data_IF_066687594654
#
_entry.id   IF_066687594654
#
_cell.length_a   1.000
_cell.length_b   1.000
_cell.length_c   1.000
_cell.angle_alpha   90.00
_cell.angle_beta   90.00
_cell.angle_gamma   90.00
#
_symmetry.space_group_name_H-M   'P 1'
#
loop_
_entity.id
_entity.type
_entity.pdbx_description
1 polymer ?
#
# COMPACT_ATOMS: atom_id res chain seq x y z
N UNK A 1 -28.68 29.91 -28.29
CA UNK A 1 -28.32 29.77 -26.75
C UNK A 1 -28.47 28.66 -27.00
N UNK A 2 -27.06 28.29 -26.25
CA UNK A 2 -27.25 26.28 -25.85
C UNK A 2 -25.83 26.15 -25.54
N UNK A 3 -25.81 26.33 -24.32
CA UNK A 3 -24.94 25.98 -23.13
C UNK A 3 -24.38 24.70 -23.24
N UNK A 4 -23.16 24.20 -23.96
CA UNK A 4 -22.97 22.72 -24.24
C UNK A 4 -22.23 22.74 -22.51
N UNK A 5 -23.25 21.77 -21.73
CA UNK A 5 -22.33 20.97 -20.53
C UNK A 5 -21.24 20.42 -20.50
N UNK A 6 -20.33 20.53 -20.84
CA UNK A 6 -18.77 20.07 -20.97
C UNK A 6 -18.45 19.57 -19.63
N UNK A 7 -19.37 18.43 -19.17
CA UNK A 7 -18.54 17.79 -17.92
C UNK A 7 -16.92 17.26 -18.66
N UNK A 8 -16.03 17.43 -17.50
CA UNK A 8 -14.96 16.65 -17.75
C UNK A 8 -14.20 15.80 -17.08
N UNK A 9 -13.77 14.79 -18.06
CA UNK A 9 -13.41 13.60 -16.60
C UNK A 9 -13.34 13.38 -15.20
N UNK A 10 -12.21 14.37 -14.71
CA UNK A 10 -12.22 15.12 -13.57
C UNK A 10 -13.52 15.35 -12.84
N UNK A 11 -14.52 15.86 -13.35
CA UNK A 11 -16.11 15.87 -12.53
C UNK A 11 -16.25 14.54 -12.19
N UNK A 12 -16.09 13.32 -12.67
CA UNK A 12 -16.46 12.11 -12.58
C UNK A 12 -15.68 11.42 -11.52
N UNK A 13 -14.43 12.80 -10.72
CA UNK A 13 -14.11 11.59 -9.47
C UNK A 13 -14.58 11.93 -8.77
N UNK A 14 -14.39 11.28 -7.84
CA UNK A 14 -14.57 11.44 -5.68
C UNK A 14 -13.66 12.45 -5.96
N UNK A 15 -14.84 13.19 -5.16
CA UNK A 15 -14.12 14.50 -4.20
C UNK A 15 -13.12 13.99 -3.52
N UNK A 16 -12.91 13.80 -2.70
CA UNK A 16 -11.51 12.69 -2.03
C UNK A 16 -10.29 12.45 -3.51
N UNK A 17 -10.19 12.23 -4.08
CA UNK A 17 -9.83 11.61 -5.42
C UNK A 17 -9.11 12.79 -6.39
N UNK A 18 -9.85 13.90 -6.19
CA UNK A 18 -9.58 15.13 -7.06
C UNK A 18 -8.52 15.98 -5.96
N UNK A 19 -8.68 16.24 -4.94
CA UNK A 19 -7.86 17.08 -3.68
C UNK A 19 -7.11 15.44 -2.68
N UNK A 20 -6.21 14.88 -3.61
CA UNK A 20 -5.72 13.76 -2.95
C UNK A 20 -4.36 14.54 -1.54
N UNK A 21 -4.52 14.28 -0.58
CA UNK A 21 -3.38 14.78 0.56
C UNK A 21 -1.77 14.31 -0.40
N UNK A 22 -0.51 15.11 0.36
CA UNK A 22 0.43 15.16 -0.31
C UNK A 22 1.57 14.07 0.47
N UNK A 23 1.66 12.89 -0.55
CA UNK A 23 2.66 11.79 0.44
C UNK A 23 3.72 12.58 -0.41
N UNK A 24 4.88 12.22 0.18
CA UNK A 24 6.66 12.14 -0.11
C UNK A 24 6.71 10.61 -0.04
N UNK A 25 6.86 10.39 -1.57
CA UNK A 25 7.71 8.68 -1.79
C UNK A 25 9.08 9.57 -1.48
N UNK A 26 9.91 8.36 -1.02
CA UNK A 26 11.33 9.20 -1.42
C UNK A 26 11.25 8.89 -3.08
N UNK A 27 12.39 9.88 -3.40
CA UNK A 27 12.34 10.61 -4.94
C UNK A 27 13.20 9.22 -5.55
N UNK A 28 12.47 9.24 -6.54
CA UNK A 28 13.09 8.12 -7.91
C UNK A 28 14.20 8.62 -7.93
N UNK A 29 15.14 8.32 -7.39
CA UNK A 29 16.39 8.36 -7.94
C UNK A 29 16.76 7.74 -9.11
N UNK A 30 16.55 8.91 -10.15
CA UNK A 30 17.10 9.08 -11.56
C UNK A 30 18.78 8.08 -11.91
N UNK A 31 19.06 7.01 -12.58
CA UNK A 31 19.69 6.31 -12.59
C UNK A 31 21.13 7.31 -13.70
N UNK A 32 22.04 7.68 -12.52
CA UNK A 32 23.28 8.26 -13.14
C UNK A 32 23.40 9.24 -12.20
N UNK A 33 23.23 9.38 -11.33
CA UNK A 33 23.31 10.73 -10.01
C UNK A 33 23.58 10.32 -8.70
N UNK A 34 23.77 8.90 -8.64
CA UNK A 34 24.28 8.58 -7.04
C UNK A 34 24.86 7.07 -7.30
N UNK A 35 26.17 6.57 -6.52
CA UNK A 35 26.78 5.62 -6.28
C UNK A 35 26.27 4.79 -4.99
N UNK A 36 25.60 5.74 -4.07
CA UNK A 36 25.30 5.01 -2.65
C UNK A 36 24.19 5.45 -2.78
N UNK A 37 23.51 4.60 -2.16
CA UNK A 37 21.86 4.44 -1.90
C UNK A 37 21.44 4.27 -0.50
N UNK A 38 20.88 5.46 0.21
CA UNK A 38 20.56 4.83 1.65
C UNK A 38 19.45 5.64 1.82
N UNK A 39 18.26 5.82 0.69
CA UNK A 39 17.11 6.39 0.71
C UNK A 39 15.72 5.63 1.33
N UNK A 40 16.38 4.25 0.64
CA UNK A 40 14.73 3.63 0.86
C UNK A 40 15.02 2.41 1.60
N UNK A 41 15.43 2.24 2.89
CA UNK A 41 15.59 1.16 3.40
C UNK A 41 16.10 -0.49 2.68
N UNK A 42 16.66 -0.36 1.81
CA UNK A 42 16.49 -1.34 0.99
C UNK A 42 18.16 -2.36 1.61
N UNK A 43 18.05 -3.52 1.21
CA UNK A 43 19.43 -4.36 1.69
C UNK A 43 20.57 -3.78 0.76
N UNK A 44 21.52 -3.89 0.94
CA UNK A 44 22.28 -3.12 0.02
C UNK A 44 23.14 -4.15 -0.98
N UNK A 45 22.70 -5.38 -0.87
CA UNK A 45 23.69 -6.09 -1.93
C UNK A 45 22.47 -7.15 -2.30
N UNK A 46 22.15 -7.61 -3.71
CA UNK A 46 21.48 -8.35 -4.05
C UNK A 46 21.56 -9.57 -3.82
N UNK A 47 20.56 -10.35 -3.52
CA UNK A 47 20.76 -11.99 -3.19
C UNK A 47 19.88 -12.42 -4.57
N UNK A 48 20.12 -13.39 -5.18
CA UNK A 48 19.97 -14.50 -6.01
C UNK A 48 18.93 -15.27 -6.28
N UNK A 49 18.13 -15.00 -6.56
CA UNK A 49 16.65 -15.94 -6.58
C UNK A 49 16.57 -16.79 -8.53
N UNK A 50 16.27 -17.71 -8.84
CA UNK A 50 15.56 -18.04 -10.03
C UNK A 50 14.51 -18.89 -10.30
N UNK A 51 13.38 -18.34 -11.14
CA UNK A 51 11.95 -18.93 -10.95
C UNK A 51 12.39 -20.72 -11.65
N UNK A 52 11.79 -21.62 -10.29
CA UNK A 52 11.28 -22.68 -10.28
C UNK A 52 10.29 -23.35 -11.29
N UNK A 53 9.54 -22.65 -11.27
CA UNK A 53 8.02 -22.97 -11.69
C UNK A 53 7.72 -22.56 -12.98
N UNK A 54 7.66 -23.54 -14.02
CA UNK A 54 7.30 -22.80 -15.32
C UNK A 54 5.43 -22.76 -15.59
N UNK A 55 4.76 -22.92 -15.22
CA UNK A 55 3.56 -22.38 -14.69
C UNK A 55 2.90 -20.97 -15.72
N UNK A 56 3.83 -20.26 -15.81
CA UNK A 56 3.29 -18.63 -15.82
C UNK A 56 1.93 -18.59 -16.81
N UNK A 57 1.74 -19.80 -17.17
CA UNK A 57 -0.02 -19.30 -17.87
C UNK A 57 -0.66 -19.94 -17.41
N UNK A 58 -0.61 -20.01 -16.18
CA UNK A 58 -1.74 -20.37 -14.95
C UNK A 58 -2.02 -19.44 -14.59
N UNK A 59 -3.57 -19.18 -13.99
CA UNK A 59 -3.28 -18.40 -12.25
C UNK A 59 -2.26 -18.84 -11.11
N UNK A 60 -2.23 -18.39 -10.30
CA UNK A 60 -1.55 -18.60 -9.07
C UNK A 60 -2.89 -19.04 -7.92
N UNK A 61 -2.37 -19.79 -6.93
CA UNK A 61 -3.82 -19.72 -5.68
C UNK A 61 -3.43 -18.10 -5.31
N UNK A 62 -4.67 -17.97 -4.90
CA UNK A 62 -4.60 -17.04 -4.04
C UNK A 62 -3.58 -16.61 -3.03
N UNK A 63 -3.74 -17.68 -1.96
CA UNK A 63 -2.53 -17.56 -0.74
C UNK A 63 -1.82 -19.03 -1.35
N UNK A 64 -0.86 -18.62 -1.64
CA UNK A 64 0.24 -19.79 -2.21
C UNK A 64 0.78 -20.49 -0.86
N UNK A 65 0.37 -21.45 -1.04
CA UNK A 65 0.42 -22.72 0.30
C UNK A 65 1.76 -22.70 0.82
N UNK A 66 2.55 -23.06 -0.27
CA UNK A 66 3.82 -23.15 0.81
C UNK A 66 4.76 -21.31 0.75
N UNK A 67 4.33 -20.76 0.87
CA UNK A 67 4.79 -19.36 1.35
C UNK A 67 3.63 -19.15 2.87
N UNK A 68 2.48 -19.48 2.73
CA UNK A 68 1.88 -19.55 4.02
C UNK A 68 2.48 -20.02 4.96
N UNK A 69 2.68 -21.54 4.78
CA UNK A 69 3.28 -22.32 5.96
C UNK A 69 4.84 -22.06 5.89
N UNK A 70 5.94 -21.81 4.85
CA UNK A 70 6.91 -21.59 4.97
C UNK A 70 6.84 -19.98 6.13
N UNK A 71 5.95 -19.24 5.59
CA UNK A 71 6.13 -18.07 6.82
C UNK A 71 5.62 -18.02 8.09
N UNK A 72 4.44 -18.81 7.80
CA UNK A 72 3.75 -19.18 9.64
C UNK A 72 5.18 -19.79 10.24
N UNK A 73 6.17 -20.92 10.14
CA UNK A 73 6.79 -21.66 10.56
C UNK A 73 8.12 -20.41 10.90
N UNK A 74 8.73 -19.74 9.97
CA UNK A 74 9.69 -18.67 10.09
C UNK A 74 8.89 -17.45 11.72
N UNK A 75 7.73 -17.24 11.56
CA UNK A 75 7.19 -16.44 12.37
C UNK A 75 6.57 -17.48 14.24
N UNK A 76 6.35 -18.22 14.10
CA UNK A 76 6.06 -18.85 14.88
C UNK A 76 4.67 -19.33 15.35
N UNK A 77 3.80 -19.24 14.00
CA UNK A 77 2.25 -18.98 14.59
C UNK A 77 1.81 -19.86 13.49
N UNK A 78 0.17 -19.82 13.36
CA UNK A 78 -0.30 -21.32 12.94
C UNK A 78 -0.55 -20.42 11.77
N UNK A 79 -0.75 -21.51 10.41
CA UNK A 79 -0.72 -20.90 9.07
C UNK A 79 -2.12 -20.07 8.66
N UNK A 80 -3.29 -20.61 9.71
CA UNK A 80 -4.57 -19.86 9.56
C UNK A 80 -4.17 -18.35 9.76
N UNK A 81 -3.42 -17.88 10.65
CA UNK A 81 -3.28 -17.02 10.95
C UNK A 81 -2.29 -15.76 9.77
N UNK A 82 -1.78 -16.34 9.13
CA UNK A 82 -1.19 -15.50 8.22
C UNK A 82 -1.67 -15.60 6.97
N UNK A 83 -1.85 -14.28 6.11
CA UNK A 83 -2.24 -13.79 5.26
C UNK A 83 -1.06 -13.08 4.19
N UNK A 84 -0.75 -13.76 3.18
CA UNK A 84 0.21 -13.06 2.00
C UNK A 84 -0.63 -11.96 1.32
N UNK A 85 0.11 -10.38 1.10
CA UNK A 85 -0.39 -9.58 -0.08
C UNK A 85 0.63 -9.27 -0.71
N UNK A 86 0.49 -7.97 -1.42
CA UNK A 86 1.65 -7.08 -2.51
C UNK A 86 2.21 -6.39 -1.69
N UNK A 87 3.03 -6.89 -0.38
CA UNK A 87 4.05 -5.43 0.40
C UNK A 87 3.07 -5.66 1.43
N UNK A 88 3.15 -4.78 2.64
CA UNK A 88 2.70 -4.65 3.43
C UNK A 88 1.67 -3.13 3.13
N UNK A 89 1.92 -2.25 2.53
CA UNK A 89 1.18 -1.52 1.94
C UNK A 89 -0.59 -1.96 1.89
N UNK A 90 -0.72 -3.43 0.93
CA UNK A 90 -1.67 -3.92 0.63
C UNK A 90 -2.72 -4.39 1.91
N UNK A 91 -1.40 -4.70 3.09
CA UNK A 91 -2.21 -5.09 4.25
C UNK A 91 -2.57 -3.78 5.20
N UNK A 92 -1.98 -2.94 4.72
CA UNK A 92 -2.50 -1.48 5.48
C UNK A 92 -3.96 -0.95 5.06
N UNK A 93 -4.25 -1.34 3.67
CA UNK A 93 -5.13 -1.08 2.60
C UNK A 93 -6.73 -2.35 3.36
N UNK A 94 -6.40 -3.46 3.06
CA UNK A 94 -7.22 -4.35 3.55
C UNK A 94 -7.62 -4.46 5.27
N UNK A 95 -7.48 -3.99 6.11
CA UNK A 95 -7.54 -3.62 7.65
C UNK A 95 -8.37 -2.54 7.42
N UNK A 96 -7.94 -1.11 6.84
CA UNK A 96 -9.07 0.03 6.75
C UNK A 96 -10.20 -0.86 6.22
N UNK A 97 -10.07 -1.37 4.98
CA UNK A 97 -11.23 -1.49 4.23
C UNK A 97 -12.24 -2.78 4.87
N UNK A 98 -11.78 -3.09 5.49
CA UNK A 98 -12.51 -4.18 6.28
C UNK A 98 -12.85 -3.76 7.05
N UNK A 99 -12.21 -2.96 8.19
CA UNK A 99 -12.96 -2.57 9.83
C UNK A 99 -13.28 -1.09 9.46
N UNK A 100 -13.40 0.08 8.55
CA UNK A 100 -13.30 1.30 8.38
C UNK A 100 -14.71 1.77 7.18
N UNK A 101 -15.78 2.09 7.91
CA UNK A 101 -17.49 2.27 6.89
C UNK A 101 -16.44 3.64 6.12
N UNK A 102 -16.19 4.28 5.51
CA UNK A 102 -16.06 5.51 4.94
C UNK A 102 -16.93 6.59 5.21
N UNK A 103 -16.43 7.59 5.42
CA UNK A 103 -17.31 8.70 6.64
C UNK A 103 -18.32 8.69 7.36
N UNK A 104 -17.70 7.55 8.47
CA UNK A 104 -18.26 7.25 9.60
C UNK A 104 -16.92 6.68 10.63
N UNK A 105 -16.27 5.58 10.09
CA UNK A 105 -15.19 5.31 11.09
C UNK A 105 -13.84 6.22 10.67
N UNK A 106 -12.83 6.23 11.76
CA UNK A 106 -11.72 6.56 11.65
C UNK A 106 -10.20 6.03 11.73
N UNK A 107 -8.96 6.15 11.25
CA UNK A 107 -8.14 5.67 12.04
C UNK A 107 -7.21 6.50 12.70
N UNK A 108 -6.01 5.65 13.70
CA UNK A 108 -5.36 6.59 14.23
C UNK A 108 -4.22 6.40 13.93
N UNK A 109 -3.00 7.28 13.82
CA UNK A 109 -1.39 7.23 14.26
C UNK A 109 -0.94 8.42 14.13
N UNK A 110 0.62 7.83 15.10
CA UNK A 110 1.17 8.92 15.66
C UNK A 110 2.60 9.37 15.10
N UNK A 111 2.23 11.13 14.45
CA UNK A 111 3.32 11.74 13.97
C UNK A 111 4.34 11.84 14.55
N UNK A 112 6.00 12.12 13.84
CA UNK A 112 6.32 11.22 12.20
C UNK A 112 5.91 10.14 12.61
N UNK A 113 5.61 9.48 11.76
CA UNK A 113 5.74 7.92 11.51
C UNK A 113 5.51 7.55 9.37
N UNK A 114 5.01 6.03 9.51
CA UNK A 114 4.92 5.83 7.83
C UNK A 114 3.70 6.66 7.17
N UNK A 115 3.63 7.54 6.13
CA UNK A 115 2.98 7.87 5.66
C UNK A 115 1.59 7.43 5.26
N UNK A 116 1.83 6.08 4.54
CA UNK A 116 0.83 5.12 4.01
C UNK A 116 -0.49 5.07 4.66
N UNK A 117 -0.22 4.70 6.27
CA UNK A 117 -1.49 5.25 6.96
C UNK A 117 -2.66 6.28 6.33
N UNK A 118 -2.03 7.44 6.34
CA UNK A 118 -2.16 8.46 5.71
C UNK A 118 -3.44 8.43 4.34
N UNK A 119 -2.43 7.58 3.32
CA UNK A 119 -2.62 8.08 2.05
C UNK A 119 -3.81 6.94 1.73
N UNK A 120 -3.43 5.65 2.16
CA UNK A 120 -4.41 4.59 2.22
C UNK A 120 -6.15 4.81 2.44
N UNK A 121 -5.87 5.93 3.83
CA UNK A 121 -7.50 5.81 4.72
C UNK A 121 -7.94 7.35 3.68
N UNK A 122 -7.04 8.23 3.46
CA UNK A 122 -7.65 9.15 2.55
C UNK A 122 -8.37 8.84 1.15
N UNK A 123 -7.70 7.91 0.60
CA UNK A 123 -7.75 7.40 -0.67
C UNK A 123 -9.31 6.78 -1.07
N UNK A 124 -9.60 5.68 0.76
CA UNK A 124 -10.80 5.21 1.16
C UNK A 124 -11.62 5.98 1.38
N UNK A 125 -11.24 7.47 2.00
CA UNK A 125 -12.44 7.84 2.65
C UNK A 125 -12.81 7.96 3.83
N UNK A 126 -11.62 7.40 4.66
CA UNK A 126 -11.76 7.34 6.17
C UNK A 126 -11.23 8.41 6.64
N UNK A 127 -11.51 8.37 7.62
CA UNK A 127 -11.30 9.99 8.54
C UNK A 127 -10.05 9.91 9.34
N UNK A 128 -8.84 10.27 9.51
CA UNK A 128 -7.57 10.54 9.85
C UNK A 128 -7.58 11.25 11.32
N UNK A 129 -7.15 10.21 12.05
CA UNK A 129 -6.70 11.21 13.14
C UNK A 129 -5.03 11.08 13.78
N UNK A 130 -4.55 11.72 14.41
CA UNK A 130 -2.93 12.31 14.66
C UNK A 130 -3.49 11.91 16.45
N UNK A 131 -2.28 11.78 16.80
CA UNK A 131 -1.87 12.43 17.84
C UNK A 131 -0.18 12.31 18.33
N UNK A 132 0.30 13.47 17.78
CA UNK A 132 1.36 13.31 18.46
C UNK A 132 2.31 13.42 19.20
N UNK A 133 3.47 12.97 19.72
CA UNK A 133 3.71 12.80 20.88
C UNK A 133 4.51 14.02 21.24
N UNK A 134 4.34 14.33 22.83
CA UNK A 134 4.53 15.59 23.45
C UNK A 134 6.18 15.48 23.75
#
# INVERSE_FOLDING_TARGET
MSTENTLSVADLARENVRQPGTVSVPPAVWAGNGDVWLNANEFPTAVEFQLTQQTLNRYPECQPKAVIENYAQYAGVKPEQVLVSRGADEGIELVIRAFCEPGKDAILYCPPTYGMYSVSAETIGVERRTVSRA
#
